data_IF_585592709339
#
_entry.id   IF_585592709339
#
_cell.length_a   1.000
_cell.length_b   1.000
_cell.length_c   1.000
_cell.angle_alpha   90.00
_cell.angle_beta   90.00
_cell.angle_gamma   90.00
#
_symmetry.space_group_name_H-M   'P 1'
#
loop_
_entity.id
_entity.type
_entity.pdbx_description
1 polymer ?
#
# COMPACT_ATOMS: atom_id res chain seq x y z
N UNK A 1 4.61 -0.04 3.48
CA UNK A 1 4.68 0.10 4.78
C UNK A 1 5.07 1.34 4.91
N UNK A 2 4.27 1.75 5.95
CA UNK A 2 4.19 3.45 6.27
C UNK A 2 3.82 3.50 7.69
N UNK A 3 4.66 4.54 8.57
CA UNK A 3 4.04 4.54 10.32
C UNK A 3 2.14 5.63 9.73
N UNK A 4 1.75 5.16 10.85
CA UNK A 4 0.11 5.93 10.76
C UNK A 4 0.34 7.28 10.27
N UNK A 5 0.74 7.97 11.06
CA UNK A 5 0.30 8.88 11.47
C UNK A 5 0.39 9.87 10.61
N UNK A 6 1.77 9.38 9.41
CA UNK A 6 2.05 10.01 8.12
C UNK A 6 1.48 9.29 7.36
N UNK A 7 0.91 7.94 7.01
CA UNK A 7 -0.40 7.63 6.35
C UNK A 7 -1.84 8.63 6.43
N UNK A 8 -2.24 8.42 6.87
CA UNK A 8 -3.60 9.33 8.03
C UNK A 8 -3.10 10.95 7.54
N UNK A 9 -2.12 11.70 7.54
CA UNK A 9 -2.02 13.46 7.47
C UNK A 9 -1.77 13.17 6.12
N UNK A 10 -1.08 12.52 5.16
CA UNK A 10 -1.67 12.05 3.86
C UNK A 10 -2.37 12.24 2.79
N UNK A 11 -3.46 11.10 3.52
CA UNK A 11 -4.89 10.78 3.14
C UNK A 11 -5.88 12.26 3.32
N UNK A 12 -5.57 13.22 5.02
CA UNK A 12 -6.48 14.10 5.02
C UNK A 12 -5.66 15.52 4.09
N UNK A 13 -4.82 15.21 3.84
CA UNK A 13 -4.53 16.54 3.02
C UNK A 13 -4.81 16.11 1.45
N UNK A 14 -5.23 14.74 1.02
CA UNK A 14 -6.07 14.37 -0.44
C UNK A 14 -7.19 14.94 -0.10
N UNK A 15 -8.23 14.76 0.80
CA UNK A 15 -9.69 15.20 0.86
C UNK A 15 -9.54 16.59 1.13
N UNK A 16 -8.83 17.47 1.58
CA UNK A 16 -8.53 18.92 1.79
C UNK A 16 -8.17 19.41 0.47
N UNK A 17 -7.62 18.81 -0.52
CA UNK A 17 -7.43 19.32 -2.19
C UNK A 17 -8.55 19.03 -3.08
N UNK A 18 -9.88 18.26 -2.41
CA UNK A 18 -10.78 17.81 -3.64
C UNK A 18 -10.55 16.84 -4.17
N UNK A 19 -9.42 15.97 -3.83
CA UNK A 19 -8.43 14.63 -3.99
C UNK A 19 -9.74 13.57 -4.06
N UNK A 20 -10.28 13.52 -3.22
CA UNK A 20 -11.39 12.73 -2.66
C UNK A 20 -12.03 12.67 -2.46
N UNK A 21 -13.60 12.37 -2.89
CA UNK A 21 -14.78 12.81 -1.58
C UNK A 21 -14.74 13.02 -0.16
N UNK A 22 -15.30 14.14 0.13
CA UNK A 22 -15.61 14.08 1.97
C UNK A 22 -15.99 12.74 2.49
N UNK A 23 -17.03 12.58 1.82
CA UNK A 23 -17.56 10.97 2.11
C UNK A 23 -16.99 10.30 2.11
N UNK A 24 -15.68 9.81 1.84
CA UNK A 24 -15.04 8.56 2.13
C UNK A 24 -13.72 8.86 3.24
N UNK A 25 -14.34 9.94 4.01
CA UNK A 25 -13.07 10.08 5.29
C UNK A 25 -13.94 9.11 6.38
N UNK A 26 -14.71 8.36 6.50
CA UNK A 26 -15.42 7.71 7.38
C UNK A 26 -13.51 6.49 7.93
N UNK A 27 -12.67 6.08 7.06
CA UNK A 27 -11.52 5.55 7.76
C UNK A 27 -10.76 6.73 8.41
N UNK A 28 -10.65 7.39 7.44
CA UNK A 28 -9.28 8.65 8.34
C UNK A 28 -10.23 9.15 10.01
N UNK A 29 -11.26 9.11 9.95
CA UNK A 29 -12.28 9.71 10.92
C UNK A 29 -11.72 8.32 12.25
N UNK A 30 -11.37 7.42 12.23
CA UNK A 30 -11.06 6.36 13.21
C UNK A 30 -10.22 6.70 14.22
N UNK A 31 -9.96 6.17 15.17
CA UNK A 31 -9.23 5.91 16.08
C UNK A 31 -7.44 5.90 15.54
N UNK A 32 -6.58 5.95 16.23
CA UNK A 32 -5.34 5.78 15.50
C UNK A 32 -5.05 4.78 16.06
N UNK A 33 -5.74 3.84 17.20
CA UNK A 33 -5.34 2.52 17.50
C UNK A 33 -6.43 1.54 16.64
N UNK A 34 -7.49 2.31 15.46
CA UNK A 34 -8.06 1.39 14.44
C UNK A 34 -6.56 1.27 13.36
N UNK A 35 -5.88 2.45 13.47
CA UNK A 35 -5.32 2.27 11.99
C UNK A 35 -3.48 1.11 12.48
N UNK A 36 -3.26 1.74 13.64
CA UNK A 36 -2.55 0.92 13.99
C UNK A 36 -2.75 -0.65 13.90
N UNK A 37 -4.08 -1.15 14.48
CA UNK A 37 -4.33 -2.45 14.31
C UNK A 37 -4.33 -3.17 12.91
N UNK A 38 -4.91 -1.96 12.24
CA UNK A 38 -4.90 -2.54 10.71
C UNK A 38 -3.15 -2.60 9.68
N UNK A 39 -2.52 -1.81 10.06
CA UNK A 39 -1.49 -1.66 9.71
C UNK A 39 -0.33 -3.06 10.27
N UNK A 40 -0.70 -3.50 11.55
CA UNK A 40 -0.41 -5.06 11.85
C UNK A 40 -0.83 -5.62 11.52
N UNK A 41 -1.98 -5.90 11.14
CA UNK A 41 -3.12 -7.25 10.33
C UNK A 41 -1.87 -7.31 8.96
N UNK A 42 -1.73 -6.08 8.29
CA UNK A 42 -1.17 -6.36 6.88
C UNK A 42 0.49 -7.23 7.51
N UNK A 43 1.03 -6.62 8.34
CA UNK A 43 2.59 -7.53 8.56
C UNK A 43 2.52 -8.49 9.33
N UNK A 44 1.17 -8.30 9.61
CA UNK A 44 1.18 -10.43 10.56
C UNK A 44 0.95 -11.20 9.25
N UNK A 45 0.26 -11.00 7.97
CA UNK A 45 -0.34 -11.18 6.74
C UNK A 45 1.01 -11.83 6.01
N UNK A 46 1.87 -10.45 6.17
CA UNK A 46 3.51 -10.67 5.67
C UNK A 46 4.03 -11.93 6.05
N UNK A 47 4.11 -11.98 7.20
CA UNK A 47 5.14 -13.08 8.10
C UNK A 47 4.13 -14.37 7.83
N UNK A 48 2.81 -14.40 7.56
CA UNK A 48 2.46 -15.74 7.29
C UNK A 48 2.65 -16.14 6.09
N UNK A 49 2.86 -15.66 5.38
CA UNK A 49 3.01 -15.62 3.58
C UNK A 49 3.79 -14.81 3.33
N UNK A 50 5.11 -14.97 3.29
CA UNK A 50 5.85 -14.22 2.57
C UNK A 50 6.50 -14.40 1.07
N UNK A 51 5.55 -15.52 0.83
CA UNK A 51 5.90 -16.07 -0.90
C UNK A 51 5.00 -15.30 -1.19
N UNK A 52 3.68 -14.68 -0.45
CA UNK A 52 2.34 -13.89 -1.34
C UNK A 52 2.61 -12.79 -1.20
N UNK A 53 3.10 -12.04 -0.24
CA UNK A 53 3.33 -10.67 0.37
C UNK A 53 4.84 -9.88 -0.06
N UNK A 54 4.88 -8.62 -0.27
CA UNK A 54 6.01 -8.12 -0.45
C UNK A 54 5.57 -6.75 0.45
N UNK A 55 6.43 -6.69 1.31
CA UNK A 55 6.17 -4.62 1.62
C UNK A 55 7.22 -3.73 1.36
N UNK A 56 6.30 -2.73 0.32
CA UNK A 56 7.52 -1.38 0.00
C UNK A 56 7.56 -0.23 1.12
N UNK A 57 8.52 0.24 0.80
CA UNK A 57 8.59 1.37 1.91
C UNK A 57 8.46 2.85 1.44
N UNK A 58 6.84 2.64 1.92
CA UNK A 58 5.89 3.99 1.25
C UNK A 58 6.66 5.60 1.91
N UNK A 59 7.20 5.65 3.17
CA UNK A 59 7.73 6.06 3.57
C UNK A 59 8.48 7.19 2.46
N UNK A 60 9.66 6.90 1.41
CA UNK A 60 10.09 7.48 0.39
C UNK A 60 9.19 8.36 -0.45
N UNK A 61 9.56 8.90 -1.55
CA UNK A 61 9.16 9.74 -2.65
C UNK A 61 8.66 8.76 -3.35
N UNK A 62 7.29 9.35 -3.96
CA UNK A 62 6.70 8.65 -5.27
C UNK A 62 7.61 7.77 -6.10
N UNK A 63 8.37 8.67 -6.71
CA UNK A 63 9.71 8.03 -7.71
C UNK A 63 10.06 6.57 -7.19
N UNK A 64 10.57 7.00 -5.70
CA UNK A 64 11.16 5.62 -5.19
C UNK A 64 10.37 4.56 -4.97
N UNK A 65 8.92 4.87 -4.49
CA UNK A 65 8.10 4.10 -4.16
C UNK A 65 7.73 3.16 -5.56
N UNK A 66 7.36 3.69 -6.54
CA UNK A 66 7.26 3.31 -7.83
C UNK A 66 8.46 2.16 -8.39
N UNK A 67 9.40 2.92 -8.03
CA UNK A 67 10.45 1.82 -9.21
C UNK A 67 10.73 0.50 -8.23
N UNK A 68 10.47 0.65 -6.28
CA UNK A 68 10.53 0.04 -5.40
C UNK A 68 9.46 -1.31 -6.56
N UNK A 69 8.61 -0.86 -6.14
CA UNK A 69 6.99 -1.99 -7.20
C UNK A 69 6.83 -2.17 -8.27
N UNK A 70 7.76 -1.52 -9.42
CA UNK A 70 8.18 -2.32 -10.36
C UNK A 70 9.39 -3.47 -10.45
N UNK A 71 10.10 -3.30 -9.31
CA UNK A 71 11.54 -4.24 -9.07
C UNK A 71 10.86 -5.83 -8.30
N UNK A 72 9.50 -5.48 -7.70
CA UNK A 72 9.08 -6.07 -7.08
C UNK A 72 8.23 -7.22 -8.23
N UNK A 73 7.26 -6.44 -9.19
CA UNK A 73 6.56 -7.38 -10.01
C UNK A 73 7.06 -7.80 -11.45
N UNK A 74 7.83 -7.35 -11.44
CA UNK A 74 9.01 -7.54 -13.26
C UNK A 74 9.37 -8.96 -13.23
N UNK A 75 9.55 -9.56 -11.95
CA UNK A 75 9.66 -11.10 -11.99
C UNK A 75 9.06 -11.80 -12.55
N UNK A 76 7.52 -11.53 -11.80
CA UNK A 76 6.60 -12.18 -11.92
C UNK A 76 5.61 -11.93 -13.13
N UNK A 77 5.76 -11.44 -14.36
CA UNK A 77 5.33 -10.89 -15.29
C UNK A 77 6.11 -11.77 -16.52
N UNK A 78 7.93 -11.87 -15.94
CA UNK A 78 8.73 -12.89 -16.87
C UNK A 78 8.67 -14.28 -16.94
N UNK A 79 7.47 -14.68 -16.12
CA UNK A 79 7.33 -15.91 -15.58
C UNK A 79 6.17 -16.90 -16.20
N UNK A 80 5.25 -15.54 -17.20
CA UNK A 80 3.94 -15.99 -17.92
C UNK A 80 4.76 -16.63 -19.05
N UNK A 81 4.12 -17.94 -19.35
CA UNK A 81 4.39 -18.36 -20.72
C UNK A 81 3.73 -17.72 -21.33
N UNK A 82 3.97 -17.15 -23.11
CA UNK A 82 3.41 -17.00 -24.05
C UNK A 82 1.92 -17.82 -23.85
N UNK A 83 0.99 -17.56 -23.70
CA UNK A 83 -0.01 -18.09 -24.24
C UNK A 83 -0.04 -18.88 -25.81
N UNK A 84 -0.05 -19.86 -26.15
CA UNK A 84 0.10 -20.77 -26.96
C UNK A 84 -1.31 -20.40 -27.73
N UNK A 85 -1.33 -20.26 -28.37
CA UNK A 85 -2.68 -20.11 -29.40
C UNK A 85 -2.39 -21.07 -30.29
N UNK A 86 -3.28 -22.15 -29.89
CA UNK A 86 -3.37 -23.30 -30.91
C UNK A 86 -5.34 -22.63 -31.20
#
# INVERSE_FOLDING_TARGET
DLPVEVGLARARRQLEKGGRPAAESRFEDEALAFHQRVREGYLQLERQAPERFRVIDAAQDESRVQADIRSVVEPFWRQQPEKSNG
#
